data_IF_346261382581
#
_entry.id   IF_346261382581
#
_cell.length_a   1.000
_cell.length_b   1.000
_cell.length_c   1.000
_cell.angle_alpha   90.00
_cell.angle_beta   90.00
_cell.angle_gamma   90.00
#
_symmetry.space_group_name_H-M   'P 1'
#
loop_
_entity.id
_entity.type
_entity.pdbx_description
1 polymer ?
#
# COMPACT_ATOMS: atom_id res chain seq x y z
N UNK A 1 4.81 14.36 -5.39
CA UNK A 1 3.73 14.00 -4.22
C UNK A 1 3.84 14.12 -2.95
N UNK A 2 2.90 14.50 -2.39
CA UNK A 2 3.23 15.05 -0.78
C UNK A 2 2.58 13.74 -0.13
N UNK A 3 3.93 12.86 0.55
CA UNK A 3 4.05 12.05 1.49
C UNK A 3 3.07 12.35 2.59
N UNK A 4 2.21 11.34 3.93
CA UNK A 4 1.69 11.28 4.86
C UNK A 4 3.05 11.87 5.79
N UNK A 5 3.14 12.90 6.60
CA UNK A 5 4.15 13.12 7.22
C UNK A 5 3.44 13.27 9.00
N UNK A 6 2.45 12.68 9.15
CA UNK A 6 2.09 12.47 10.51
C UNK A 6 2.88 11.77 11.81
N UNK A 7 3.15 10.52 10.59
CA UNK A 7 4.35 9.70 11.64
C UNK A 7 5.51 10.24 12.13
N UNK A 8 6.52 11.35 11.76
CA UNK A 8 7.27 12.00 11.94
C UNK A 8 7.28 12.89 12.59
N UNK A 9 8.67 13.15 13.41
CA UNK A 9 8.88 13.97 13.92
C UNK A 9 9.03 15.53 13.13
N UNK A 10 8.95 16.77 13.91
CA UNK A 10 8.24 18.01 13.46
C UNK A 10 9.87 18.34 12.71
N UNK A 11 11.00 17.92 12.77
CA UNK A 11 12.41 18.40 12.35
C UNK A 11 12.51 17.68 10.79
N UNK A 12 11.71 16.39 10.77
CA UNK A 12 12.20 15.35 9.46
C UNK A 12 11.13 15.59 8.84
N UNK A 13 9.77 16.33 9.27
CA UNK A 13 8.73 17.04 8.31
C UNK A 13 8.89 17.89 7.45
N UNK A 14 9.89 18.95 8.55
CA UNK A 14 10.27 19.69 7.70
C UNK A 14 11.32 19.79 6.92
N UNK A 15 12.44 18.82 7.24
CA UNK A 15 13.45 18.49 6.30
C UNK A 15 13.10 17.89 5.14
N UNK A 16 12.24 17.21 5.13
CA UNK A 16 11.03 16.29 3.83
C UNK A 16 10.42 17.63 3.20
N UNK A 17 10.22 18.29 3.55
CA UNK A 17 9.03 19.95 2.74
C UNK A 17 10.25 20.39 2.21
N UNK A 18 11.37 20.73 2.86
CA UNK A 18 12.47 21.41 2.33
C UNK A 18 13.33 20.52 0.92
N UNK A 19 13.14 19.30 0.70
CA UNK A 19 13.74 18.80 0.03
C UNK A 19 12.97 17.40 -0.78
N UNK A 20 11.47 18.28 -1.16
CA UNK A 20 10.38 17.53 -1.64
C UNK A 20 10.96 17.22 -2.98
N UNK A 21 11.70 18.28 -3.54
CA UNK A 21 11.81 18.41 -5.19
C UNK A 21 12.94 17.92 -5.26
N UNK A 22 14.07 17.35 -4.32
CA UNK A 22 14.98 16.61 -4.16
C UNK A 22 14.83 15.06 -5.12
N UNK A 23 15.55 15.07 -6.08
CA UNK A 23 15.59 13.78 -6.62
C UNK A 23 15.93 12.42 -5.56
N UNK A 24 15.20 10.94 -6.03
CA UNK A 24 15.55 10.17 -4.55
C UNK A 24 17.23 9.96 -5.21
N UNK A 25 18.18 9.43 -4.35
CA UNK A 25 19.67 8.96 -4.23
C UNK A 25 18.99 7.38 -4.51
N UNK A 26 18.08 6.65 -4.25
CA UNK A 26 18.12 5.13 -3.72
C UNK A 26 16.25 5.14 -4.66
N UNK A 27 16.23 3.72 -5.05
CA UNK A 27 14.66 3.55 -5.10
C UNK A 27 14.89 1.83 -4.56
N UNK A 28 13.67 1.89 -3.84
CA UNK A 28 13.45 0.81 -3.08
C UNK A 28 12.19 -0.23 -3.98
N UNK A 29 12.84 -1.60 -4.42
CA UNK A 29 12.16 -2.35 -4.83
C UNK A 29 11.52 -3.97 -4.09
N UNK A 30 10.71 -4.02 -4.15
CA UNK A 30 9.87 -5.32 -3.77
C UNK A 30 11.35 -6.55 -3.77
N UNK A 31 11.88 -7.26 -4.42
CA UNK A 31 12.70 -8.17 -5.09
C UNK A 31 11.99 -9.90 -4.51
N UNK A 32 10.74 -10.19 -4.06
CA UNK A 32 10.25 -11.29 -3.99
C UNK A 32 10.49 -12.17 -4.82
N UNK A 33 10.80 -13.12 -4.68
CA UNK A 33 10.64 -13.97 -6.62
C UNK A 33 11.06 -13.15 -7.33
N UNK A 34 11.93 -12.37 -7.61
CA UNK A 34 12.18 -11.53 -8.59
C UNK A 34 11.13 -10.09 -8.88
N UNK A 35 11.02 -9.76 -8.11
CA UNK A 35 9.44 -8.72 -8.21
C UNK A 35 10.62 -7.71 -8.29
N UNK A 36 10.21 -6.90 -9.53
CA UNK A 36 10.64 -5.63 -9.97
C UNK A 36 10.10 -4.55 -9.02
N UNK A 37 9.16 -4.31 -8.94
CA UNK A 37 8.04 -3.32 -8.02
C UNK A 37 8.70 -2.55 -6.93
N UNK A 38 8.74 -1.38 -7.56
CA UNK A 38 8.76 -0.13 -6.44
C UNK A 38 8.24 -0.13 -5.70
N UNK A 39 8.72 -0.19 -4.33
CA UNK A 39 7.96 -0.04 -3.16
C UNK A 39 7.87 1.22 -2.11
N UNK A 40 9.44 1.87 -2.71
CA UNK A 40 9.95 3.13 -1.68
C UNK A 40 11.18 4.08 -2.83
N UNK A 41 10.97 5.01 -1.71
CA UNK A 41 12.27 6.21 -2.27
C UNK A 41 13.23 6.35 -1.18
N UNK A 42 14.57 6.60 -1.53
CA UNK A 42 15.36 7.28 -0.41
C UNK A 42 15.99 8.63 -0.51
N UNK A 43 15.55 9.40 0.30
CA UNK A 43 16.68 10.67 0.01
C UNK A 43 17.44 11.29 1.23
N UNK A 44 18.66 11.61 0.66
CA UNK A 44 19.47 12.37 1.69
C UNK A 44 20.18 13.34 1.17
N UNK A 45 20.50 14.06 1.87
CA UNK A 45 21.61 15.36 2.19
C UNK A 45 23.21 14.83 2.80
N UNK A 46 23.15 13.50 3.12
CA UNK A 46 24.56 12.96 3.99
C UNK A 46 24.40 13.22 5.50
N UNK A 47 23.54 13.80 5.81
CA UNK A 47 23.44 13.56 7.54
C UNK A 47 21.96 13.00 7.67
N UNK A 48 20.77 13.45 6.87
CA UNK A 48 19.77 12.70 7.47
C UNK A 48 19.31 11.83 6.55
N UNK A 49 18.76 10.93 6.44
CA UNK A 49 18.31 9.53 5.77
C UNK A 49 16.85 9.18 5.86
N UNK A 50 16.20 9.66 4.74
CA UNK A 50 14.71 9.72 4.90
C UNK A 50 13.86 9.04 3.94
N UNK A 51 12.85 8.24 4.01
CA UNK A 51 12.35 7.18 2.84
C UNK A 51 10.89 7.55 2.93
N UNK A 52 10.46 7.37 1.53
CA UNK A 52 9.03 7.63 0.92
C UNK A 52 8.84 6.39 0.55
N UNK A 53 7.81 5.73 1.74
CA UNK A 53 7.73 4.42 1.33
C UNK A 53 6.66 4.50 0.46
N UNK A 54 6.15 3.84 -0.44
CA UNK A 54 5.09 3.99 -1.58
C UNK A 54 3.78 2.83 -0.76
N UNK A 55 2.70 3.57 -0.27
CA UNK A 55 1.05 2.25 0.25
C UNK A 55 0.46 2.54 -0.99
N UNK A 56 0.62 1.52 -1.64
CA UNK A 56 -0.71 0.66 -2.50
C UNK A 56 -2.17 0.38 -1.93
N UNK A 57 -1.72 0.17 -0.72
CA UNK A 57 -3.05 -0.04 0.34
C UNK A 57 -2.69 0.52 1.44
N UNK A 58 -3.82 0.59 1.97
CA UNK A 58 -4.10 1.82 3.21
C UNK A 58 -5.26 1.29 3.91
N UNK A 59 -6.00 1.42 4.71
CA UNK A 59 -7.21 1.03 5.62
C UNK A 59 -8.57 2.51 5.24
N UNK A 60 -9.48 1.57 4.86
CA UNK A 60 -10.59 2.99 4.71
C UNK A 60 -11.91 2.15 5.74
N UNK A 61 -12.28 3.14 6.34
CA UNK A 61 -13.78 3.02 6.93
C UNK A 61 -14.91 2.98 6.47
N UNK A 62 -15.56 2.15 6.00
CA UNK A 62 -16.75 1.98 5.04
C UNK A 62 -18.19 1.12 5.44
N UNK A 63 -18.97 2.02 5.62
CA UNK A 63 -20.36 1.83 5.36
C UNK A 63 -20.85 0.17 5.08
N UNK A 64 -21.29 -0.55 6.30
CA UNK A 64 -21.82 -1.74 5.45
C UNK A 64 -22.74 -1.26 4.57
N UNK A 65 -23.03 -2.39 3.41
CA UNK A 65 -23.55 -2.20 2.34
C UNK A 65 -24.72 -3.51 2.32
N UNK A 66 -26.06 -3.32 2.90
CA UNK A 66 -26.58 -4.33 3.12
C UNK A 66 -27.57 -4.96 1.37
N UNK A 67 -27.67 -6.25 1.72
CA UNK A 67 -28.17 -7.34 0.48
C UNK A 67 -29.33 -6.42 0.36
N UNK A 68 -29.40 -6.12 -1.31
CA UNK A 68 -30.84 -5.47 -1.78
C UNK A 68 -31.77 -6.69 -2.46
N UNK A 69 -33.31 -6.90 -1.79
CA UNK A 69 -33.97 -8.24 -2.34
C UNK A 69 -35.15 -7.83 -3.55
N UNK A 70 -35.71 -8.09 -4.08
CA UNK A 70 -36.66 -7.77 -4.74
C UNK A 70 -37.80 -7.35 -4.19
N UNK A 71 -37.73 -8.12 -2.90
CA UNK A 71 -39.40 -7.70 -2.31
C UNK A 71 -38.23 -5.84 -1.40
N UNK A 72 -37.38 -6.06 -1.35
CA UNK A 72 -36.80 -4.83 -0.89
C UNK A 72 -36.86 -3.33 -1.98
N UNK A 73 -37.71 -4.02 -3.38
CA UNK A 73 -37.51 -2.67 -4.26
C UNK A 73 -39.19 -2.53 -4.39
N UNK A 74 -39.87 -3.11 -3.53
CA UNK A 74 -41.37 -2.72 -3.40
C UNK A 74 -41.91 -3.86 -4.95
N UNK A 75 -41.03 -5.09 -5.49
CA UNK A 75 -41.93 -6.05 -6.10
C UNK A 75 -42.59 -7.13 -4.86
N UNK A 76 -43.51 -8.13 -5.86
CA UNK A 76 -44.08 -9.04 -5.20
C UNK A 76 -43.17 -10.51 -4.67
N UNK A 77 -43.80 -11.06 -3.55
CA UNK A 77 -42.54 -12.25 -3.18
C UNK A 77 -42.73 -13.36 -4.85
N UNK A 78 -41.58 -13.45 -5.29
CA UNK A 78 -40.76 -14.23 -5.96
C UNK A 78 -41.00 -13.98 -7.38
N UNK A 79 -41.16 -12.75 -7.63
CA UNK A 79 -40.36 -11.86 -8.46
C UNK A 79 -39.04 -12.34 -8.70
N UNK A 80 -38.45 -12.45 -10.38
CA UNK A 80 -36.95 -12.54 -10.80
C UNK A 80 -36.69 -11.19 -11.45
N UNK A 81 -36.18 -10.15 -11.31
CA UNK A 81 -35.34 -9.28 -11.57
C UNK A 81 -33.90 -9.88 -12.34
N UNK A 82 -34.21 -9.33 -13.80
CA UNK A 82 -32.87 -9.60 -14.71
C UNK A 82 -32.60 -8.51 -15.36
N UNK A 83 -30.87 -8.42 -15.42
CA UNK A 83 -30.42 -7.09 -16.11
C UNK A 83 -30.12 -7.72 -17.87
N UNK A 84 -31.09 -7.01 -18.42
CA UNK A 84 -31.60 -6.83 -19.74
C UNK A 84 -30.03 -7.03 -20.58
N UNK A 85 -28.54 -6.52 -20.31
CA UNK A 85 -27.67 -6.63 -20.80
C UNK A 85 -26.98 -7.85 -21.14
N UNK A 86 -26.95 -8.40 -19.42
CA UNK A 86 -26.09 -9.60 -18.98
C UNK A 86 -26.49 -10.50 -18.96
N UNK A 87 -28.22 -10.39 -18.53
CA UNK A 87 -28.73 -11.75 -18.54
C UNK A 87 -28.88 -12.02 -16.82
N UNK A 88 -28.39 -11.79 -16.13
CA UNK A 88 -27.85 -11.75 -14.67
C UNK A 88 -29.45 -11.40 -13.47
N UNK A 89 -29.60 -12.31 -12.92
CA UNK A 89 -30.40 -12.22 -11.78
C UNK A 89 -29.98 -10.77 -10.72
N UNK A 90 -30.82 -10.18 -10.13
CA UNK A 90 -30.50 -9.34 -8.77
C UNK A 90 -29.79 -10.18 -7.76
N UNK A 91 -30.27 -11.67 -7.35
CA UNK A 91 -29.71 -12.61 -6.59
C UNK A 91 -28.29 -12.45 -6.82
N UNK A 92 -27.93 -13.03 -8.04
CA UNK A 92 -26.44 -13.21 -8.84
C UNK A 92 -25.59 -11.72 -8.67
N UNK A 93 -25.79 -10.52 -9.29
CA UNK A 93 -25.65 -9.68 -9.39
C UNK A 93 -25.00 -9.13 -7.81
N UNK A 94 -26.24 -9.27 -6.61
CA UNK A 94 -25.76 -9.21 -5.32
C UNK A 94 -24.49 -9.71 -4.85
N UNK A 95 -24.90 -10.88 -5.32
CA UNK A 95 -23.23 -11.85 -4.53
C UNK A 95 -22.13 -11.81 -5.05
N UNK A 96 -22.25 -11.62 -6.43
CA UNK A 96 -21.10 -10.95 -7.17
C UNK A 96 -20.16 -9.67 -6.66
N UNK A 97 -21.65 -8.91 -6.26
CA UNK A 97 -20.92 -7.14 -5.58
C UNK A 97 -20.58 -7.51 -4.39
N UNK A 98 -21.40 -8.77 -3.45
CA UNK A 98 -20.81 -9.07 -1.85
C UNK A 98 -19.74 -10.01 -2.04
N UNK A 99 -19.21 -10.69 -2.69
CA UNK A 99 -17.70 -11.40 -3.09
C UNK A 99 -16.79 -10.28 -3.70
N UNK A 100 -17.27 -9.30 -4.49
CA UNK A 100 -16.25 -8.42 -4.71
C UNK A 100 -15.73 -7.61 -3.41
N UNK A 101 -16.43 -6.97 -2.66
CA UNK A 101 -16.55 -6.38 -1.04
C UNK A 101 -16.53 -7.09 -0.30
N UNK A 102 -16.40 -8.30 0.18
CA UNK A 102 -15.58 -9.22 0.56
C UNK A 102 -14.38 -9.02 0.44
N UNK A 103 -13.72 -9.41 -1.07
CA UNK A 103 -12.03 -9.27 -1.38
C UNK A 103 -11.72 -8.48 -0.88
N UNK A 104 -12.47 -6.72 -1.09
CA UNK A 104 -11.76 -5.79 -0.20
C UNK A 104 -11.82 -5.85 1.06
N UNK A 105 -12.41 -6.22 2.32
CA UNK A 105 -12.90 -6.26 3.39
C UNK A 105 -11.33 -6.36 4.09
N UNK A 106 -11.05 -6.33 5.01
CA UNK A 106 -10.12 -6.60 5.76
C UNK A 106 -10.45 -6.96 7.31
N UNK A 107 -11.28 -6.16 7.95
CA UNK A 107 -12.06 -6.39 9.13
C UNK A 107 -13.48 -6.09 9.34
N UNK A 108 -14.20 -6.31 9.43
CA UNK A 108 -15.71 -5.56 10.89
C UNK A 108 -15.29 -4.60 12.36
N UNK A 109 -15.51 -3.54 11.96
CA UNK A 109 -15.36 -3.05 13.31
C UNK A 109 -16.50 -2.63 13.76
N UNK A 110 -18.43 -2.94 13.51
CA UNK A 110 -19.03 -3.16 14.08
C UNK A 110 -19.91 -3.67 13.05
N UNK A 111 -21.34 -3.71 13.59
CA UNK A 111 -22.56 -4.39 12.62
C UNK A 111 -22.58 -3.72 11.25
N UNK A 112 -22.18 -2.18 11.54
CA UNK A 112 -22.82 -1.75 10.23
C UNK A 112 -21.60 -1.06 9.82
N UNK A 113 -20.48 -1.22 10.09
CA UNK A 113 -18.89 -0.74 10.09
C UNK A 113 -17.74 -1.69 9.55
N UNK A 114 -17.00 -1.46 8.38
CA UNK A 114 -16.38 -2.84 8.18
C UNK A 114 -14.91 -1.90 7.92
N UNK A 115 -13.54 -2.44 7.83
CA UNK A 115 -12.24 -1.98 7.57
C UNK A 115 -12.54 -2.00 6.16
N UNK A 116 -11.94 -1.59 4.97
CA UNK A 116 -11.63 -2.32 3.63
C UNK A 116 -10.60 -1.67 2.68
N UNK A 117 -9.56 -2.42 2.11
CA UNK A 117 -8.89 -2.05 1.45
C UNK A 117 -8.88 -0.89 0.35
N UNK A 118 -7.65 0.36 0.90
CA UNK A 118 -8.15 1.59 -0.23
C UNK A 118 -6.32 1.34 -0.89
N UNK A 119 -7.18 1.42 -2.14
CA UNK A 119 -6.28 1.15 -3.24
C UNK A 119 -5.46 2.38 -3.82
N UNK A 120 -5.64 3.72 -3.49
CA UNK A 120 -4.31 4.49 -3.49
C UNK A 120 -4.22 5.02 -2.05
N UNK A 121 -3.39 4.54 -1.37
CA UNK A 121 -3.02 5.47 -0.08
C UNK A 121 -2.44 6.59 -0.60
N UNK A 122 -2.03 7.43 0.63
CA UNK A 122 -0.65 8.76 0.62
C UNK A 122 0.35 7.70 0.98
N UNK A 123 1.71 7.22 0.18
CA UNK A 123 2.68 7.45 0.97
C UNK A 123 3.13 7.86 1.64
N UNK A 124 3.92 7.28 2.46
CA UNK A 124 3.95 7.30 4.05
C UNK A 124 5.70 7.83 4.13
N UNK A 125 6.20 8.44 4.59
CA UNK A 125 7.25 9.20 5.26
C UNK A 125 8.14 8.90 6.16
N UNK A 126 8.94 8.11 6.39
CA UNK A 126 9.33 7.93 7.76
C UNK A 126 10.98 7.53 7.41
N UNK A 127 11.64 7.87 8.67
CA UNK A 127 12.87 7.75 8.77
C UNK A 127 13.48 5.80 8.15
N UNK A 128 14.76 5.92 7.65
CA UNK A 128 15.17 4.65 7.45
C UNK A 128 15.22 3.68 8.36
N UNK A 129 15.49 3.87 9.63
CA UNK A 129 15.50 3.59 10.51
C UNK A 129 14.22 2.71 11.51
N UNK A 130 13.66 2.89 10.83
CA UNK A 130 11.92 2.54 11.30
C UNK A 130 11.55 1.44 9.99
N UNK A 131 12.33 0.95 9.00
CA UNK A 131 11.73 -0.06 8.35
C UNK A 131 11.28 -1.19 8.36
N UNK A 132 9.97 -1.27 9.15
CA UNK A 132 10.04 -2.70 9.93
C UNK A 132 8.88 -3.78 8.12
N UNK A 133 8.27 -2.96 7.22
CA UNK A 133 7.93 -4.03 6.56
C UNK A 133 7.74 -3.13 5.06
N UNK A 134 7.09 -3.61 3.91
CA UNK A 134 6.91 -2.83 2.66
C UNK A 134 5.59 -3.10 2.30
N UNK A 135 4.71 -2.45 1.57
CA UNK A 135 3.52 -2.48 0.54
C UNK A 135 4.15 -2.73 -0.54
N UNK A 136 3.88 -4.03 -1.54
CA UNK A 136 4.45 -4.40 -2.49
C UNK A 136 2.81 -4.25 -3.31
N UNK A 137 2.80 -3.78 -4.65
CA UNK A 137 1.80 -3.76 -5.47
C UNK A 137 1.01 -5.42 -5.57
N UNK A 138 2.67 -6.29 -5.67
CA UNK A 138 2.16 -7.66 -6.27
C UNK A 138 1.71 -8.63 -4.74
N UNK A 139 3.03 -8.32 -3.70
CA UNK A 139 2.77 -9.12 -2.48
C UNK A 139 1.90 -9.17 -1.78
N UNK A 140 1.56 -7.23 -1.35
CA UNK A 140 0.72 -7.13 -0.20
C UNK A 140 1.26 -6.46 0.73
N UNK A 141 1.36 -6.43 1.85
CA UNK A 141 2.00 -5.90 3.35
C UNK A 141 2.83 -7.23 3.31
N UNK A 142 4.49 -6.92 3.41
CA UNK A 142 5.00 -7.80 3.56
C UNK A 142 6.27 -7.29 4.71
N UNK A 143 6.79 -7.73 5.93
CA UNK A 143 7.23 -8.02 6.94
C UNK A 143 8.98 -7.94 6.24
N UNK A 144 9.47 -6.98 6.58
CA UNK A 144 10.82 -6.57 6.26
C UNK A 144 12.24 -8.18 7.48
N UNK A 145 12.50 -9.02 6.86
CA UNK A 145 12.84 -10.57 7.94
C UNK A 145 13.80 -10.10 8.43
N UNK A 146 14.69 -8.56 8.14
CA UNK A 146 16.09 -8.32 8.82
C UNK A 146 16.20 -6.74 8.84
N UNK A 147 15.18 -6.12 9.42
CA UNK A 147 14.92 -4.48 9.33
C UNK A 147 16.76 -4.07 9.70
N UNK A 148 16.98 -4.42 10.39
CA UNK A 148 18.18 -3.41 11.42
C UNK A 148 19.84 -3.94 10.28
N UNK A 149 19.97 -5.32 9.96
CA UNK A 149 20.49 -5.68 8.51
C UNK A 149 20.02 -4.38 7.32
N UNK A 150 19.00 -4.98 7.10
CA UNK A 150 18.42 -4.08 5.70
C UNK A 150 18.98 -2.48 5.82
N UNK A 151 18.75 -1.34 6.46
CA UNK A 151 18.82 -0.39 7.26
C UNK A 151 20.54 -0.16 6.93
N UNK A 152 21.35 -1.02 7.66
CA UNK A 152 22.46 -1.15 7.48
C UNK A 152 23.20 -0.70 6.30
N UNK A 153 22.59 -1.93 5.47
CA UNK A 153 23.21 -2.06 4.39
C UNK A 153 22.65 -0.87 2.87
N UNK A 154 21.55 -0.18 3.31
CA UNK A 154 21.22 0.93 2.44
C UNK A 154 21.71 1.88 3.03
N UNK A 155 22.56 2.44 4.25
CA UNK A 155 23.13 3.38 4.61
C UNK A 155 24.76 2.88 4.03
N UNK A 156 25.19 1.90 3.85
CA UNK A 156 26.34 1.38 3.21
C UNK A 156 26.54 1.85 2.04
N UNK A 157 25.64 1.48 1.31
CA UNK A 157 25.27 1.53 -0.33
C UNK A 157 25.26 3.24 -0.56
N UNK A 158 24.20 3.76 0.05
CA UNK A 158 23.82 5.92 0.71
C UNK A 158 25.70 6.21 0.71
N UNK A 159 26.26 5.54 1.88
CA UNK A 159 27.74 6.38 2.45
C UNK A 159 28.68 6.54 0.80
N UNK A 160 28.68 5.48 0.09
CA UNK A 160 29.26 5.56 -1.24
C UNK A 160 28.67 6.04 -2.66
N UNK A 161 27.62 7.08 -1.83
CA UNK A 161 26.77 7.38 -3.43
C UNK A 161 27.00 8.87 -3.68
N UNK A 162 26.72 9.47 -4.85
CA UNK A 162 26.89 10.70 -5.03
C UNK A 162 25.09 11.16 -5.08
N UNK A 163 24.57 12.14 -4.47
CA UNK A 163 23.24 12.61 -4.30
C UNK A 163 22.20 12.49 -5.50
N UNK A 164 21.57 12.37 -5.45
CA UNK A 164 20.49 12.20 -6.84
C UNK A 164 21.10 11.12 -7.83
N UNK A 165 22.01 9.99 -7.41
CA UNK A 165 22.32 9.09 -8.10
C UNK A 165 21.02 7.66 -8.14
N UNK A 166 20.24 8.15 -9.03
CA UNK A 166 18.95 6.92 -8.33
C UNK A 166 19.50 5.69 -8.78
N UNK A 167 20.09 5.08 -7.88
CA UNK A 167 20.64 3.75 -7.73
C UNK A 167 19.29 2.89 -7.41
N UNK A 168 19.21 1.59 -7.55
CA UNK A 168 18.17 0.69 -6.82
C UNK A 168 18.36 -0.25 -5.59
N UNK A 169 17.52 -0.50 -5.07
CA UNK A 169 17.79 -1.38 -4.01
C UNK A 169 17.12 -2.62 -3.72
N UNK A 170 17.53 -3.56 -3.37
CA UNK A 170 16.39 -4.50 -3.95
C UNK A 170 16.36 -5.61 -2.27
N UNK A 171 14.97 -5.00 -1.36
CA UNK A 171 14.57 -5.17 -0.01
C UNK A 171 15.33 -6.81 0.26
N UNK A 172 14.27 -7.52 -0.63
CA UNK A 172 14.40 -9.07 -0.91
C UNK A 172 14.93 -9.78 -1.57
N UNK A 173 16.36 -9.78 -1.28
CA UNK A 173 17.37 -10.79 -1.95
C UNK A 173 16.78 -12.27 -2.07
N UNK A 174 16.09 -12.85 -2.85
CA UNK A 174 16.68 -14.36 -3.20
C UNK A 174 17.97 -14.54 -2.86
N UNK A 175 18.56 -15.19 -2.15
CA UNK A 175 19.57 -16.13 -2.35
C UNK A 175 19.41 -16.76 -3.47
N UNK A 176 20.45 -16.90 -4.59
CA UNK A 176 20.55 -17.42 -5.83
C UNK A 176 20.55 -19.06 -5.65
N UNK A 177 19.90 -19.49 -5.70
CA UNK A 177 19.15 -21.24 -5.47
C UNK A 177 20.55 -21.70 -6.36
N UNK A 178 21.82 -21.88 -6.12
CA UNK A 178 22.27 -22.88 -6.81
C UNK A 178 22.28 -24.22 -7.40
#
# INVERSE_FOLDING_TARGET
MTGNLSSLFPWHAEWWRTHEKMPPTLVLRCGINGCGSRVGEVKTDGDDVIALMLTRFGERTVTFTPRVTEESLGFPPGTVLRDAKIGETLAEQQTRKFEELDAETIRYVGPDTRVAKRYNAASVVIPIEVLGYIVCPVHGLVDVPDPDATVADIRRILAGATHATRRQYVIFRDDPVD
#
